data_IF_049328717687
#
_entry.id   IF_049328717687
#
_cell.length_a   1.000
_cell.length_b   1.000
_cell.length_c   1.000
_cell.angle_alpha   90.00
_cell.angle_beta   90.00
_cell.angle_gamma   90.00
#
_symmetry.space_group_name_H-M   'P 1'
#
loop_
_entity.id
_entity.type
_entity.pdbx_description
1 polymer ?
#
# COMPACT_ATOMS: atom_id res chain seq x y z
N UNK A 1 12.34 -7.55 -31.92
CA UNK A 1 11.66 -6.49 -30.92
C UNK A 1 10.55 -7.06 -30.18
N UNK A 2 10.89 -8.00 -28.99
CA UNK A 2 10.38 -8.70 -28.31
C UNK A 2 9.62 -7.60 -27.04
N UNK A 3 8.18 -7.21 -27.29
CA UNK A 3 7.66 -6.30 -26.20
C UNK A 3 7.81 -7.34 -25.05
N UNK A 4 8.72 -6.60 -23.95
CA UNK A 4 8.71 -7.09 -22.42
C UNK A 4 6.87 -6.82 -22.12
N UNK A 5 6.61 -8.07 -21.36
CA UNK A 5 5.19 -8.30 -20.58
C UNK A 5 4.99 -7.57 -19.36
N UNK A 6 4.59 -6.34 -19.11
CA UNK A 6 4.16 -5.71 -18.26
C UNK A 6 3.87 -6.10 -16.67
N UNK A 7 4.85 -6.70 -16.10
CA UNK A 7 4.66 -7.65 -15.18
C UNK A 7 4.58 -6.62 -13.59
N UNK A 8 4.81 -5.35 -14.11
CA UNK A 8 4.88 -3.88 -13.15
C UNK A 8 3.97 -3.23 -12.66
N UNK A 9 2.91 -3.33 -11.91
CA UNK A 9 1.96 -1.87 -11.86
C UNK A 9 1.28 -1.16 -12.62
N UNK A 10 0.19 -2.55 -12.71
CA UNK A 10 -1.09 -2.17 -13.49
C UNK A 10 -1.12 -2.42 -15.62
N UNK A 11 -0.28 -2.35 -16.09
CA UNK A 11 -0.53 -2.18 -17.75
C UNK A 11 -0.30 -3.98 -18.48
N UNK A 12 -0.09 -4.62 -17.58
CA UNK A 12 -0.05 -6.18 -18.08
C UNK A 12 -1.39 -6.48 -18.19
N UNK A 13 -2.83 -6.28 -18.10
CA UNK A 13 -3.73 -6.41 -17.83
C UNK A 13 -4.66 -5.66 -19.19
N UNK A 14 -4.13 -4.80 -19.78
CA UNK A 14 -4.91 -4.52 -21.07
C UNK A 14 -4.89 -5.45 -22.43
N UNK A 15 -6.01 -5.63 -22.65
CA UNK A 15 -6.77 -6.69 -23.61
C UNK A 15 -7.34 -7.78 -23.43
N UNK A 16 -7.28 -7.91 -21.50
CA UNK A 16 -7.76 -9.04 -21.28
C UNK A 16 -9.34 -9.13 -20.56
N UNK A 17 -10.15 -9.86 -20.96
CA UNK A 17 -11.44 -9.60 -20.73
C UNK A 17 -11.57 -9.51 -18.97
N UNK A 18 -11.09 -9.83 -18.04
CA UNK A 18 -11.05 -9.94 -16.57
C UNK A 18 -9.17 -9.78 -16.11
N UNK A 19 -9.15 -8.77 -15.50
CA UNK A 19 -7.92 -8.49 -14.62
C UNK A 19 -7.70 -9.71 -13.42
N UNK A 20 -6.28 -10.10 -13.54
CA UNK A 20 -5.59 -11.40 -12.86
C UNK A 20 -4.38 -10.57 -12.38
N UNK A 21 -3.77 -10.57 -11.09
CA UNK A 21 -2.62 -10.15 -10.33
C UNK A 21 -1.74 -11.06 -10.59
N UNK A 22 -0.96 -11.13 -10.92
CA UNK A 22 0.24 -12.32 -10.79
C UNK A 22 1.16 -11.79 -9.55
N UNK A 23 1.50 -13.34 -9.02
CA UNK A 23 2.04 -13.24 -7.98
C UNK A 23 3.75 -12.64 -7.95
N UNK A 24 4.00 -11.97 -6.67
CA UNK A 24 5.28 -11.61 -6.11
C UNK A 24 6.19 -12.97 -7.19
N UNK A 25 7.75 -12.35 -7.92
CA UNK A 25 8.49 -13.65 -8.05
C UNK A 25 8.97 -13.84 -7.08
N UNK A 26 9.73 -12.81 -6.74
CA UNK A 26 10.25 -12.95 -5.22
C UNK A 26 10.50 -13.15 -4.04
N UNK A 27 9.97 -14.14 -3.38
CA UNK A 27 9.29 -14.21 -2.38
C UNK A 27 10.29 -14.98 -0.87
N UNK A 28 11.80 -14.41 -1.21
CA UNK A 28 12.26 -15.02 -0.72
C UNK A 28 12.29 -13.97 1.34
N UNK A 29 11.99 -14.60 2.46
CA UNK A 29 11.88 -13.37 3.40
C UNK A 29 12.80 -13.31 4.28
N UNK A 30 13.07 -12.33 4.95
CA UNK A 30 13.57 -11.79 6.13
C UNK A 30 12.98 -12.51 7.25
N UNK A 31 13.70 -13.13 7.76
CA UNK A 31 13.65 -13.79 9.16
C UNK A 31 14.17 -13.76 10.12
N UNK A 32 14.01 -13.77 11.11
CA UNK A 32 15.22 -13.58 12.64
C UNK A 32 15.90 -14.31 12.38
N UNK A 33 15.58 -15.76 12.02
CA UNK A 33 16.50 -17.43 12.24
C UNK A 33 17.43 -16.74 10.99
N UNK A 34 16.93 -15.82 9.68
CA UNK A 34 18.17 -16.17 8.21
C UNK A 34 17.60 -17.11 7.74
N UNK A 35 16.42 -18.24 7.60
CA UNK A 35 16.45 -19.72 6.96
C UNK A 35 16.40 -19.32 5.42
N UNK A 36 16.24 -17.86 5.26
CA UNK A 36 15.95 -17.56 3.96
C UNK A 36 17.42 -17.17 3.12
N UNK A 37 18.37 -17.32 3.88
CA UNK A 37 19.55 -16.40 3.70
C UNK A 37 19.89 -15.02 4.03
N UNK A 38 18.67 -14.51 4.17
CA UNK A 38 18.46 -12.81 4.24
C UNK A 38 17.86 -12.82 5.97
N UNK A 39 19.05 -12.73 6.99
CA UNK A 39 18.74 -12.33 8.23
C UNK A 39 17.79 -11.13 9.04
N UNK A 40 17.19 -10.80 9.72
CA UNK A 40 16.92 -9.47 10.14
C UNK A 40 18.36 -9.19 10.89
N UNK A 41 18.84 -7.88 10.42
CA UNK A 41 19.30 -6.90 10.42
C UNK A 41 19.50 -5.34 10.38
N UNK A 42 19.67 -4.62 11.57
CA UNK A 42 19.01 -3.19 11.64
C UNK A 42 20.10 -2.48 10.51
N UNK A 43 19.59 -1.51 9.38
CA UNK A 43 20.49 -0.69 8.13
C UNK A 43 20.79 -1.44 7.60
N UNK A 44 20.72 -2.62 7.54
CA UNK A 44 20.73 -3.44 6.33
C UNK A 44 19.91 -3.27 5.06
N UNK A 45 18.99 -3.19 5.43
CA UNK A 45 17.55 -3.21 4.10
C UNK A 45 16.93 -1.92 3.60
N UNK A 46 16.67 -1.69 2.84
CA UNK A 46 16.04 -0.39 2.17
C UNK A 46 14.59 -1.04 1.53
N UNK A 47 13.78 -0.47 2.23
CA UNK A 47 12.22 -0.70 1.61
C UNK A 47 12.12 0.47 0.20
N UNK A 48 12.27 0.25 -0.77
CA UNK A 48 11.66 1.02 -1.56
C UNK A 48 10.23 1.20 -2.16
N UNK A 49 9.75 2.44 -2.29
CA UNK A 49 8.33 2.18 -2.11
C UNK A 49 7.84 3.19 -3.47
N UNK A 50 6.44 3.67 -3.60
CA UNK A 50 5.45 4.71 -4.22
C UNK A 50 4.73 4.93 -2.74
N UNK A 51 4.57 6.26 -2.90
CA UNK A 51 3.59 6.34 -2.02
C UNK A 51 1.47 6.43 -3.02
N UNK A 52 2.10 6.31 -4.05
CA UNK A 52 0.93 6.17 -5.26
C UNK A 52 0.35 4.81 -4.92
N UNK A 53 1.34 3.82 -4.74
CA UNK A 53 1.18 2.18 -4.83
C UNK A 53 0.45 1.72 -3.26
N UNK A 54 -0.68 1.15 -3.38
CA UNK A 54 -1.60 0.90 -2.20
C UNK A 54 -0.91 -0.56 -1.18
N UNK A 55 -0.10 -1.28 -2.60
CA UNK A 55 0.50 -2.52 -1.76
C UNK A 55 1.87 -1.80 -1.01
N UNK A 56 2.72 -0.63 -1.44
CA UNK A 56 3.60 -0.21 -0.77
C UNK A 56 2.71 0.65 0.45
N UNK A 57 2.04 0.81 0.51
CA UNK A 57 1.81 2.16 1.62
C UNK A 57 1.45 0.93 2.35
N UNK A 58 1.45 -0.09 2.63
CA UNK A 58 0.73 -1.54 3.46
C UNK A 58 2.77 -1.39 4.57
N UNK A 59 3.28 -1.54 3.74
CA UNK A 59 4.71 -1.82 4.05
C UNK A 59 5.11 -0.17 4.96
N UNK A 60 4.78 1.49 4.18
CA UNK A 60 5.05 2.05 4.62
C UNK A 60 4.01 1.79 6.28
N UNK A 61 3.23 1.80 6.37
CA UNK A 61 2.01 2.00 7.50
C UNK A 61 2.98 1.26 8.91
N UNK A 62 3.12 -0.19 7.99
CA UNK A 62 3.45 -1.07 9.34
C UNK A 62 4.92 -0.62 9.54
N UNK A 63 5.53 0.24 8.88
CA UNK A 63 7.57 0.15 8.96
C UNK A 63 7.13 1.45 10.42
N UNK A 64 5.92 2.33 10.15
CA UNK A 64 5.80 3.54 11.21
C UNK A 64 5.42 3.08 12.33
N UNK A 65 4.36 2.29 12.30
CA UNK A 65 3.65 1.65 13.74
C UNK A 65 4.36 0.78 14.23
N UNK A 66 5.47 -0.47 14.03
CA UNK A 66 6.44 -0.76 14.21
C UNK A 66 7.64 -0.12 14.77
N UNK A 67 8.12 0.94 14.27
CA UNK A 67 9.14 2.03 14.65
C UNK A 67 10.13 1.29 14.20
N UNK A 68 10.45 0.85 12.67
CA UNK A 68 11.37 -0.04 12.23
C UNK A 68 12.21 1.23 11.10
N UNK A 69 12.34 2.43 11.49
CA UNK A 69 12.32 3.31 10.55
C UNK A 69 14.11 3.38 10.46
N UNK A 70 14.41 3.14 11.83
CA UNK A 70 16.20 3.20 11.81
C UNK A 70 16.79 1.85 11.45
N UNK A 71 15.79 0.74 11.45
CA UNK A 71 16.14 -0.59 10.90
C UNK A 71 16.30 -1.15 9.50
N UNK A 72 14.97 -0.42 8.93
CA UNK A 72 14.79 -0.39 7.77
C UNK A 72 14.75 0.86 6.65
N UNK A 73 15.34 1.40 5.83
CA UNK A 73 15.93 2.53 5.45
C UNK A 73 15.00 3.03 4.40
N UNK A 74 14.55 4.17 3.84
CA UNK A 74 13.68 4.62 2.99
C UNK A 74 13.72 4.82 1.68
N UNK A 75 13.52 4.66 0.39
CA UNK A 75 13.52 4.98 -0.54
C UNK A 75 12.28 5.18 -1.60
N UNK A 76 11.89 6.54 -1.85
CA UNK A 76 10.32 6.83 -2.89
C UNK A 76 11.04 6.92 -4.25
N UNK A 77 9.69 6.46 -5.05
CA UNK A 77 9.99 6.60 -6.33
C UNK A 77 9.33 7.54 -6.73
N UNK A 78 9.63 7.77 -7.85
CA UNK A 78 8.51 9.30 -8.46
C UNK A 78 7.43 8.13 -8.69
N UNK A 79 6.01 8.96 -8.99
CA UNK A 79 5.18 8.41 -9.07
C UNK A 79 4.81 8.03 -10.62
N UNK A 80 5.51 8.94 -11.38
CA UNK A 80 4.86 8.71 -12.52
C UNK A 80 6.40 7.37 -13.09
N UNK A 81 6.33 5.90 -13.57
CA UNK A 81 7.20 5.63 -13.91
C UNK A 81 7.27 5.27 -15.61
N UNK A 82 8.55 4.92 -16.14
CA UNK A 82 8.58 5.15 -17.53
C UNK A 82 8.44 3.79 -18.30
N UNK A 83 8.85 3.66 -19.07
CA UNK A 83 9.15 2.24 -20.23
C UNK A 83 9.65 1.11 -19.33
N UNK A 84 11.20 1.97 -18.78
CA UNK A 84 11.36 1.33 -17.95
C UNK A 84 11.69 0.57 -16.95
N UNK A 85 11.22 1.47 -15.91
CA UNK A 85 10.74 0.88 -15.09
C UNK A 85 10.59 2.21 -13.59
N UNK A 86 10.17 1.95 -12.39
CA UNK A 86 10.37 2.98 -11.41
C UNK A 86 11.74 3.94 -11.08
N UNK A 87 11.39 5.11 -11.28
CA UNK A 87 12.62 6.27 -10.86
C UNK A 87 12.76 6.79 -9.83
N UNK A 88 14.50 7.12 -9.78
CA UNK A 88 14.44 8.27 -8.21
C UNK A 88 14.77 9.22 -8.42
N UNK A 89 14.19 9.91 -9.28
CA UNK A 89 13.71 11.19 -10.30
C UNK A 89 13.55 12.39 -8.60
N UNK A 90 13.52 12.04 -7.59
CA UNK A 90 12.55 13.04 -6.51
C UNK A 90 14.12 12.71 -5.52
N UNK A 91 15.12 11.79 -5.53
CA UNK A 91 16.32 12.86 -5.29
C UNK A 91 17.67 12.92 -5.79
N UNK A 92 18.54 13.55 -5.00
CA UNK A 92 19.55 14.68 -5.71
C UNK A 92 20.06 13.14 -7.28
N UNK A 93 20.58 14.22 -8.12
CA UNK A 93 21.06 13.47 -9.60
C UNK A 93 20.11 12.58 -9.72
N UNK A 94 18.72 12.30 -9.77
CA UNK A 94 17.95 11.28 -9.85
C UNK A 94 18.74 10.03 -9.62
N UNK A 95 19.44 9.60 -8.07
CA UNK A 95 19.76 8.37 -8.02
C UNK A 95 19.56 8.61 -6.40
N UNK A 96 19.11 7.01 -6.30
CA UNK A 96 18.61 6.38 -4.76
C UNK A 96 20.43 6.81 -4.10
N UNK A 97 20.58 7.88 -3.15
CA UNK A 97 21.69 8.01 -2.62
C UNK A 97 21.96 6.74 -1.56
N UNK A 98 21.53 5.64 -1.35
CA UNK A 98 22.29 4.57 -0.22
C UNK A 98 22.60 3.66 -1.73
N UNK A 99 21.16 2.84 -2.36
CA UNK A 99 21.73 2.26 -3.27
C UNK A 99 22.42 2.50 -4.73
N UNK A 100 22.53 4.10 -4.88
CA UNK A 100 23.48 4.68 -6.06
C UNK A 100 22.98 4.01 -6.92
N UNK A 101 21.39 3.84 -7.56
CA UNK A 101 20.47 3.24 -8.61
C UNK A 101 20.02 4.47 -9.20
N UNK A 102 19.53 4.64 -10.44
CA UNK A 102 18.69 5.36 -11.25
C UNK A 102 17.32 4.79 -11.38
N UNK A 103 16.92 3.49 -11.52
CA UNK A 103 16.40 2.94 -11.61
C UNK A 103 16.33 1.29 -10.68
N UNK A 104 14.50 1.22 -10.12
CA UNK A 104 14.48 -0.13 -9.26
C UNK A 104 14.98 -1.34 -10.62
N UNK A 105 14.90 -1.19 -11.34
CA UNK A 105 15.24 -2.36 -12.41
C UNK A 105 16.20 -2.59 -12.37
N UNK A 106 17.35 -1.90 -12.04
CA UNK A 106 18.96 -2.17 -12.03
C UNK A 106 19.36 -3.21 -10.15
N UNK A 107 18.36 -3.06 -9.36
CA UNK A 107 17.76 -4.06 -8.39
C UNK A 107 17.59 -5.51 -8.58
N UNK A 108 16.69 -5.42 -9.54
CA UNK A 108 15.70 -6.91 -10.27
C UNK A 108 17.23 -7.28 -11.03
N UNK A 109 17.95 -6.90 -11.75
CA UNK A 109 19.24 -7.23 -12.45
C UNK A 109 19.65 -7.71 -12.05
N UNK A 110 20.09 -7.24 -10.64
CA UNK A 110 21.34 -7.86 -9.47
C UNK A 110 21.17 -8.96 -9.00
N UNK A 111 19.59 -9.40 -9.10
CA UNK A 111 19.12 -10.71 -8.27
C UNK A 111 19.33 -11.44 -9.19
N UNK A 112 18.91 -11.58 -10.61
CA UNK A 112 18.28 -11.86 -11.48
C UNK A 112 18.52 -11.38 -12.88
N UNK A 113 20.14 -11.96 -13.75
CA UNK A 113 20.29 -11.36 -14.89
C UNK A 113 19.16 -11.39 -15.91
N UNK A 114 19.16 -10.37 -16.74
CA UNK A 114 17.76 -10.04 -17.49
C UNK A 114 16.33 -10.90 -17.46
N UNK A 115 16.48 -10.23 -16.06
CA UNK A 115 14.96 -10.49 -15.13
C UNK A 115 13.10 -10.09 -16.51
N UNK A 116 12.75 -11.37 -16.56
CA UNK A 116 11.97 -11.01 -17.87
C UNK A 116 10.86 -10.33 -17.09
N UNK A 117 10.11 -10.16 -16.03
CA UNK A 117 8.59 -9.48 -15.38
C UNK A 117 8.99 -8.70 -15.13
N UNK A 118 7.97 -7.84 -14.60
CA UNK A 118 7.51 -6.47 -14.69
C UNK A 118 8.23 -6.59 -12.80
N UNK A 119 8.88 -4.81 -12.97
CA UNK A 119 9.63 -4.42 -11.89
C UNK A 119 8.26 -3.68 -10.61
N UNK A 120 8.22 -4.16 -9.45
CA UNK A 120 6.72 -4.12 -8.73
C UNK A 120 7.24 -3.24 -7.60
N UNK A 121 6.48 -2.65 -6.71
CA UNK A 121 6.85 -2.11 -5.41
C UNK A 121 5.66 -2.30 -4.85
N UNK A 122 5.74 -2.69 -3.23
CA UNK A 122 6.95 -2.17 -2.47
C UNK A 122 8.39 -3.42 -2.66
N UNK A 123 9.62 -3.06 -2.77
CA UNK A 123 10.72 -3.68 -3.02
C UNK A 123 11.46 -3.84 -1.62
N UNK A 124 11.92 -4.85 -1.44
CA UNK A 124 13.03 -4.95 -0.02
C UNK A 124 14.52 -5.24 -0.88
N UNK A 125 15.65 -4.38 -1.04
CA UNK A 125 17.09 -4.46 -1.44
C UNK A 125 17.79 -4.35 -0.33
N UNK A 126 18.82 -5.54 -0.16
CA UNK A 126 19.87 -5.62 0.41
C UNK A 126 20.90 -4.62 0.02
N UNK A 127 21.29 -3.64 0.92
CA UNK A 127 22.30 -2.61 0.66
C UNK A 127 23.74 -3.29 0.43
N UNK A 128 23.83 -4.10 1.34
CA UNK A 128 25.57 -4.72 0.71
C UNK A 128 25.59 -4.84 -0.78
N UNK A 129 24.90 -6.08 -0.96
CA UNK A 129 24.69 -6.70 -2.50
C UNK A 129 24.13 -5.74 -3.63
N UNK A 130 23.13 -5.14 -3.14
CA UNK A 130 21.87 -4.28 -4.14
C UNK A 130 21.41 -5.32 -5.09
N UNK A 131 21.10 -6.30 -4.18
CA UNK A 131 19.78 -7.07 -4.54
C UNK A 131 19.05 -6.77 -4.27
N UNK A 132 17.84 -7.06 -5.08
CA UNK A 132 16.85 -7.03 -4.91
C UNK A 132 16.38 -8.40 -3.62
N UNK A 133 15.52 -8.41 -2.40
CA UNK A 133 15.19 -9.48 -1.75
C UNK A 133 14.18 -10.25 -1.81
N UNK A 134 13.09 -8.83 -1.74
CA UNK A 134 11.65 -9.73 -2.35
C UNK A 134 10.96 -8.56 -2.67
N UNK A 135 9.83 -8.52 -2.91
CA UNK A 135 8.78 -7.91 -3.57
C UNK A 135 7.58 -8.45 -3.70
N UNK A 136 7.13 -9.48 -2.12
CA UNK A 136 5.83 -10.04 -1.70
C UNK A 136 5.51 -9.06 -0.92
N UNK A 137 4.26 -8.00 -1.70
CA UNK A 137 3.79 -7.40 -0.89
C UNK A 137 2.47 -8.02 0.24
N UNK A 138 2.08 -8.80 0.30
CA UNK A 138 1.49 -9.84 0.90
C UNK A 138 2.56 -10.05 2.32
N UNK A 139 3.78 -11.04 2.17
CA UNK A 139 4.12 -11.26 3.10
C UNK A 139 5.10 -10.46 4.06
N UNK A 140 5.39 -9.59 3.40
CA UNK A 140 6.77 -8.01 3.87
C UNK A 140 6.09 -7.85 5.30
N UNK A 141 4.80 -6.87 5.07
CA UNK A 141 4.29 -6.59 6.23
C UNK A 141 3.72 -7.65 7.94
N UNK A 142 3.95 -9.21 7.25
CA UNK A 142 3.78 -9.77 8.13
C UNK A 142 4.65 -10.30 8.82
N UNK A 143 6.07 -10.34 7.84
CA UNK A 143 7.48 -10.36 8.13
C UNK A 143 7.42 -9.27 9.26
N UNK A 144 7.52 -7.54 9.17
CA UNK A 144 7.72 -7.16 10.04
C UNK A 144 7.20 -7.30 10.82
N UNK A 145 5.41 -7.52 11.21
CA UNK A 145 5.11 -8.12 12.43
C UNK A 145 5.33 -8.97 13.19
N UNK A 146 6.11 -10.20 12.56
CA UNK A 146 6.69 -11.21 13.48
C UNK A 146 7.80 -12.02 13.54
N UNK A 147 8.77 -11.08 12.74
CA UNK A 147 10.52 -11.85 12.30
C UNK A 147 10.88 -10.09 12.99
N UNK A 148 10.89 -8.93 13.20
CA UNK A 148 11.53 -8.14 13.63
C UNK A 148 10.90 -7.81 14.71
N UNK A 149 10.46 -8.36 15.69
CA UNK A 149 10.07 -8.05 16.75
C UNK A 149 11.14 -7.67 17.74
N UNK A 150 12.44 -7.66 17.30
CA UNK A 150 13.70 -7.85 18.30
C UNK A 150 13.71 -6.30 18.13
N UNK A 151 13.44 -5.76 16.64
CA UNK A 151 14.03 -4.12 16.41
C UNK A 151 12.37 -3.22 16.52
N UNK A 152 11.28 -3.70 16.90
CA UNK A 152 10.58 -3.11 17.27
C UNK A 152 10.53 -1.78 18.29
N UNK A 153 10.15 -1.21 17.91
CA UNK A 153 10.22 0.11 19.14
C UNK A 153 9.62 0.51 20.62
N UNK A 154 9.90 0.64 21.64
CA UNK A 154 9.29 0.33 22.99
C UNK A 154 7.43 1.11 22.65
N UNK A 155 6.84 0.20 22.82
CA UNK A 155 5.22 0.37 23.20
C UNK A 155 4.63 0.44 21.47
N UNK A 156 5.41 -0.48 20.29
CA UNK A 156 4.53 -1.21 19.20
C UNK A 156 3.39 -1.74 19.64
N UNK A 157 2.55 -1.61 18.39
CA UNK A 157 1.33 -2.38 18.60
C UNK A 157 1.40 -3.61 18.09
N UNK A 158 0.80 -4.75 18.49
CA UNK A 158 1.07 -5.88 18.10
C UNK A 158 -0.41 -6.00 17.06
N UNK A 159 0.48 -5.98 15.43
CA UNK A 159 -0.31 -5.72 14.53
C UNK A 159 -0.94 -7.29 13.80
N UNK A 160 -0.50 -8.41 14.46
CA UNK A 160 -0.60 -9.34 14.03
C UNK A 160 -0.74 -10.54 15.19
N UNK A 161 -1.68 -10.23 16.22
CA UNK A 161 -1.33 -10.90 17.39
C UNK A 161 -2.49 -12.41 17.47
N UNK A 162 -1.43 -13.66 17.71
CA UNK A 162 -1.47 -14.74 17.81
C UNK A 162 -3.21 -15.45 17.77
N UNK A 163 -3.92 -14.68 19.31
CA UNK A 163 -5.34 -15.37 19.54
C UNK A 163 -5.86 -15.08 18.26
N UNK A 164 -5.63 -13.68 17.62
CA UNK A 164 -6.69 -13.24 16.65
C UNK A 164 -6.16 -13.87 14.80
N UNK A 165 -5.45 -14.15 14.52
CA UNK A 165 -4.73 -14.81 13.13
C UNK A 165 -5.54 -15.19 12.65
N UNK A 166 -6.31 -16.60 12.81
CA UNK A 166 -7.48 -17.10 11.76
C UNK A 166 -8.65 -15.92 11.79
N UNK A 167 -8.60 -15.20 12.29
CA UNK A 167 -9.73 -13.99 12.51
C UNK A 167 -9.33 -12.71 11.29
N UNK A 168 -7.92 -12.57 11.84
CA UNK A 168 -7.55 -11.63 10.84
C UNK A 168 -7.30 -11.89 8.78
N UNK A 169 -6.50 -13.32 8.87
CA UNK A 169 -6.48 -14.03 7.75
C UNK A 169 -7.83 -14.19 7.13
N UNK A 170 -8.87 -14.62 7.74
CA UNK A 170 -10.11 -14.37 7.24
C UNK A 170 -10.58 -13.20 6.55
N UNK A 171 -10.73 -11.80 7.49
CA UNK A 171 -11.04 -10.82 7.31
C UNK A 171 -9.92 -10.53 5.91
N UNK A 172 -8.89 -9.98 6.01
CA UNK A 172 -7.46 -10.08 4.84
C UNK A 172 -7.48 -10.79 3.41
N UNK A 173 -7.89 -11.96 3.50
CA UNK A 173 -8.95 -12.84 2.13
C UNK A 173 -9.71 -12.20 1.42
N UNK A 174 -11.02 -11.85 2.77
CA UNK A 174 -11.87 -11.21 1.98
C UNK A 174 -11.86 -9.76 1.26
N UNK A 175 -10.83 -8.91 2.47
CA UNK A 175 -10.95 -7.52 1.74
C UNK A 175 -9.90 -7.35 0.50
N UNK A 176 -8.87 -8.27 0.50
CA UNK A 176 -8.25 -8.77 -0.78
C UNK A 176 -8.63 -8.89 -2.14
N UNK A 177 -9.59 -9.96 -1.86
CA UNK A 177 -10.29 -10.49 -3.01
C UNK A 177 -11.35 -9.51 -3.70
N UNK A 178 -11.87 -9.24 -2.86
CA UNK A 178 -13.05 -8.42 -2.89
C UNK A 178 -13.56 -6.88 -3.18
N UNK A 179 -12.47 -5.94 -2.68
CA UNK A 179 -12.19 -5.09 -2.16
C UNK A 179 -10.93 -4.20 -2.76
N UNK A 180 -9.69 -5.19 -1.97
CA UNK A 180 -8.38 -4.49 -3.10
C UNK A 180 -8.46 -4.79 -4.22
N UNK A 181 -7.98 -6.40 -4.90
CA UNK A 181 -8.32 -6.02 -5.67
C UNK A 181 -10.07 -6.19 -6.90
N UNK A 182 -10.67 -5.82 -6.16
CA UNK A 182 -11.77 -5.58 -6.51
C UNK A 182 -12.32 -4.12 -7.21
N UNK A 183 -11.75 -3.03 -6.65
CA UNK A 183 -11.36 -2.06 -7.78
C UNK A 183 -10.98 -2.00 -8.73
N UNK A 184 -9.80 -2.76 -8.85
CA UNK A 184 -8.88 -3.17 -10.06
C UNK A 184 -9.32 -3.54 -11.22
N UNK A 185 -10.59 -4.94 -10.73
CA UNK A 185 -10.84 -5.64 -11.56
C UNK A 185 -11.97 -4.60 -12.39
N UNK A 186 -12.82 -3.71 -11.56
CA UNK A 186 -14.04 -3.11 -12.16
C UNK A 186 -12.98 -1.86 -12.87
N UNK A 187 -12.10 -1.09 -12.46
CA UNK A 187 -11.18 -0.53 -13.52
C UNK A 187 -10.74 -0.78 -14.62
N UNK A 188 -10.38 -2.11 -15.02
CA UNK A 188 -9.46 -2.45 -15.86
C UNK A 188 -10.37 -3.40 -16.87
N UNK A 189 -11.59 -3.77 -16.26
CA UNK A 189 -12.81 -4.56 -16.87
C UNK A 189 -13.11 -3.88 -18.71
N UNK A 190 -12.70 -4.90 -19.94
CA UNK A 190 -12.75 -4.40 -20.98
C UNK A 190 -14.56 -4.86 -21.55
N UNK A 191 -15.00 -5.85 -20.73
CA UNK A 191 -16.60 -6.01 -20.95
C UNK A 191 -17.49 -5.16 -19.96
N UNK A 192 -18.41 -5.06 -20.04
CA UNK A 192 -20.00 -4.64 -19.13
C UNK A 192 -20.14 -5.70 -18.35
N UNK A 193 -20.21 -7.12 -18.52
CA UNK A 193 -20.40 -8.35 -17.45
C UNK A 193 -19.64 -8.02 -16.59
N UNK A 194 -18.05 -8.32 -16.80
CA UNK A 194 -16.97 -8.36 -15.92
C UNK A 194 -16.86 -7.30 -14.60
N UNK A 195 -17.37 -5.72 -15.49
CA UNK A 195 -17.56 -5.12 -14.70
C UNK A 195 -18.65 -4.74 -13.85
N UNK A 196 -19.87 -4.97 -14.10
CA UNK A 196 -21.17 -5.26 -13.33
C UNK A 196 -20.85 -6.43 -12.22
N UNK A 197 -20.03 -7.12 -12.62
CA UNK A 197 -19.50 -8.40 -11.77
C UNK A 197 -18.52 -8.20 -10.58
N UNK A 198 -17.64 -7.65 -11.23
CA UNK A 198 -16.83 -6.39 -9.93
C UNK A 198 -17.21 -5.72 -9.17
N UNK A 199 -17.76 -4.70 -9.77
CA UNK A 199 -18.73 -3.52 -9.29
C UNK A 199 -19.86 -3.82 -7.99
N UNK A 200 -20.89 -4.94 -8.37
CA UNK A 200 -21.31 -5.86 -7.37
C UNK A 200 -21.06 -6.26 -6.78
N UNK A 201 -19.69 -7.00 -6.38
CA UNK A 201 -18.98 -7.51 -5.58
C UNK A 201 -18.54 -6.47 -4.58
N UNK A 202 -17.72 -5.66 -4.85
CA UNK A 202 -16.94 -4.79 -4.30
C UNK A 202 -18.10 -4.39 -3.32
N UNK A 203 -19.01 -3.46 -4.17
CA UNK A 203 -20.39 -2.83 -3.13
C UNK A 203 -20.89 -3.97 -2.12
N UNK A 204 -21.38 -5.16 -2.35
CA UNK A 204 -21.53 -6.06 -1.57
C UNK A 204 -20.84 -6.23 -0.03
N UNK A 205 -19.20 -6.33 -0.06
CA UNK A 205 -18.36 -6.21 0.55
C UNK A 205 -18.43 -4.95 1.11
N UNK A 206 -18.49 -3.73 0.99
CA UNK A 206 -18.19 -2.49 1.63
C UNK A 206 -19.38 -2.30 2.36
N UNK A 207 -20.70 -3.04 2.21
CA UNK A 207 -21.58 -2.89 2.80
C UNK A 207 -21.57 -3.51 3.57
N UNK A 208 -20.83 -5.47 3.64
CA UNK A 208 -20.88 -5.91 4.95
C UNK A 208 -19.51 -5.55 6.05
N UNK A 209 -18.62 -4.95 5.53
CA UNK A 209 -17.63 -4.23 6.18
C UNK A 209 -18.22 -3.30 7.20
N UNK A 210 -18.94 -2.15 6.34
CA UNK A 210 -19.58 -1.02 7.02
C UNK A 210 -20.48 -1.67 8.66
N UNK A 211 -21.45 -2.74 8.21
CA UNK A 211 -22.53 -2.97 9.15
C UNK A 211 -21.31 -4.04 10.32
N UNK A 212 -20.20 -4.66 10.11
CA UNK A 212 -19.52 -4.69 10.83
C UNK A 212 -18.70 -3.60 11.50
N UNK A 213 -18.47 -2.48 10.95
CA UNK A 213 -17.70 -1.39 12.02
C UNK A 213 -18.64 -0.36 12.92
N UNK A 214 -19.82 -0.39 12.19
CA UNK A 214 -21.19 0.01 12.84
C UNK A 214 -20.95 -0.16 14.41
N UNK A 215 -20.29 -1.37 14.76
CA UNK A 215 -20.59 -2.42 16.01
C UNK A 215 -18.79 -2.23 16.95
N UNK A 216 -18.18 -2.27 15.77
CA UNK A 216 -16.45 -1.76 16.95
C UNK A 216 -15.95 -1.04 15.99
N UNK A 217 -14.67 -0.29 16.60
CA UNK A 217 -13.94 0.68 15.69
C UNK A 217 -12.68 0.47 14.62
N UNK A 218 -12.45 -1.24 14.80
CA UNK A 218 -11.57 -1.67 13.92
C UNK A 218 -11.89 -2.74 13.51
N UNK A 219 -11.43 -3.44 12.40
CA UNK A 219 -11.90 -4.77 11.74
C UNK A 219 -11.76 -5.80 12.48
N UNK A 220 -10.47 -6.14 13.06
CA UNK A 220 -10.59 -7.52 14.59
C UNK A 220 -10.06 -6.66 15.87
N UNK A 221 -10.67 -7.37 17.08
CA UNK A 221 -10.22 -7.13 17.96
C UNK A 221 -10.69 -5.16 18.18
N UNK A 222 -9.84 -5.31 19.29
CA UNK A 222 -9.87 -3.82 19.70
C UNK A 222 -9.17 -2.75 19.51
N UNK A 223 -7.91 -3.37 18.71
CA UNK A 223 -6.72 -2.69 18.30
C UNK A 223 -6.61 -2.39 16.98
N UNK A 224 -5.79 -1.65 15.98
CA UNK A 224 -5.36 -1.53 14.77
C UNK A 224 -4.26 -3.42 14.62
N UNK A 225 -4.90 -4.12 13.46
CA UNK A 225 -4.39 -4.91 12.71
C UNK A 225 -3.73 -4.80 11.68
N UNK A 226 -3.47 -5.79 10.88
CA UNK A 226 -3.37 -6.05 9.66
C UNK A 226 -3.71 -5.68 8.73
N UNK A 227 -5.45 -5.83 9.28
CA UNK A 227 -6.47 -6.23 8.48
C UNK A 227 -6.94 -4.51 8.04
N UNK A 228 -6.75 -4.10 8.94
CA UNK A 228 -6.84 -2.41 8.94
C UNK A 228 -6.01 -1.64 8.14
N UNK A 229 -4.97 -1.68 8.32
CA UNK A 229 -4.13 -1.49 7.49
C UNK A 229 -4.18 -2.13 5.71
N UNK A 230 -4.19 -2.99 5.69
CA UNK A 230 -5.16 -3.62 4.14
C UNK A 230 -6.48 -2.80 3.70
N UNK A 231 -7.46 -2.59 4.23
CA UNK A 231 -8.71 -1.94 4.19
C UNK A 231 -8.29 -0.27 3.62
N UNK A 232 -7.87 0.27 4.70
CA UNK A 232 -6.91 1.61 4.54
C UNK A 232 -6.55 2.28 3.30
N UNK A 233 -5.43 1.13 2.93
CA UNK A 233 -4.86 1.50 1.45
C UNK A 233 -5.66 1.58 0.36
N UNK A 234 -6.98 0.83 0.20
CA UNK A 234 -7.94 1.20 -0.59
C UNK A 234 -9.01 2.17 -0.61
N UNK A 235 -9.12 2.57 0.75
CA UNK A 235 -10.02 2.96 1.15
C UNK A 235 -9.65 4.79 1.18
N UNK A 236 -8.56 5.03 1.44
CA UNK A 236 -7.91 6.42 1.24
C UNK A 236 -7.44 7.06 -0.24
N UNK A 237 -7.90 5.83 -1.12
CA UNK A 237 -7.33 6.34 -2.66
C UNK A 237 -9.31 6.23 -3.57
N UNK A 238 -10.11 5.38 -2.53
CA UNK A 238 -10.99 5.22 -2.98
C UNK A 238 -12.06 6.85 -3.71
N UNK A 239 -12.02 7.87 -3.56
CA UNK A 239 -12.90 9.21 -4.07
C UNK A 239 -11.51 9.96 -4.83
N UNK A 240 -10.37 10.03 -4.56
CA UNK A 240 -9.46 10.19 -5.43
C UNK A 240 -9.32 9.86 -6.73
N UNK A 241 -9.51 8.40 -6.57
CA UNK A 241 -9.30 8.06 -7.74
C UNK A 241 -10.35 6.42 -8.15
N UNK A 242 -10.40 5.74 -7.34
CA UNK A 242 -11.26 4.78 -7.16
C UNK A 242 -12.81 4.96 -8.35
N UNK A 243 -13.52 5.66 -7.61
CA UNK A 243 -14.57 6.30 -7.68
C UNK A 243 -14.97 6.74 -9.35
N UNK A 244 -13.92 7.78 -9.42
CA UNK A 244 -14.23 8.69 -11.07
C UNK A 244 -13.39 7.45 -12.31
N UNK A 245 -11.90 7.61 -11.77
CA UNK A 245 -10.98 7.02 -12.75
C UNK A 245 -11.12 5.00 -13.40
N UNK A 246 -11.57 4.87 -12.43
CA UNK A 246 -11.94 3.10 -11.82
C UNK A 246 -13.63 2.56 -12.30
N UNK A 247 -14.37 3.88 -12.14
CA UNK A 247 -15.71 3.79 -12.41
C UNK A 247 -16.50 3.14 -11.02
N UNK A 248 -15.45 2.99 -9.63
CA UNK A 248 -16.34 2.38 -8.57
C UNK A 248 -17.43 3.12 -7.72
N UNK A 249 -18.76 3.71 -8.64
CA UNK A 249 -19.27 5.02 -8.42
C UNK A 249 -20.42 5.23 -7.71
N UNK A 250 -20.74 3.86 -7.16
CA UNK A 250 -22.40 3.65 -6.41
C UNK A 250 -22.15 5.05 -5.44
N UNK A 251 -21.42 5.63 -4.67
CA UNK A 251 -21.55 6.32 -4.03
C UNK A 251 -19.92 6.88 -3.49
N UNK A 252 -19.63 7.60 -3.18
CA UNK A 252 -18.44 8.38 -2.86
C UNK A 252 -17.99 7.87 -1.23
N UNK A 253 -16.90 7.39 -1.18
CA UNK A 253 -17.00 6.85 0.35
C UNK A 253 -17.12 8.28 1.50
N UNK A 254 -16.86 9.65 0.91
CA UNK A 254 -17.57 10.75 1.93
C UNK A 254 -18.74 10.82 2.11
N UNK A 255 -19.46 9.88 1.02
CA UNK A 255 -21.37 10.29 1.45
C UNK A 255 -21.61 8.62 2.66
N UNK A 256 -20.76 7.50 2.69
CA UNK A 256 -20.96 6.75 3.66
C UNK A 256 -20.89 6.82 4.86
N UNK A 257 -21.55 7.41 5.97
CA UNK A 257 -21.09 7.81 7.01
C UNK A 257 -20.01 6.92 7.92
N UNK A 258 -20.37 5.49 8.25
CA UNK A 258 -19.46 4.41 8.92
C UNK A 258 -18.26 4.37 8.10
N UNK A 259 -17.91 4.37 6.56
CA UNK A 259 -16.81 4.00 6.18
C UNK A 259 -15.81 5.51 6.45
N UNK A 260 -17.01 6.56 5.92
CA UNK A 260 -15.69 7.54 6.30
C UNK A 260 -15.22 8.03 7.46
N UNK A 261 -16.41 7.67 8.61
CA UNK A 261 -16.06 7.80 9.73
C UNK A 261 -14.48 7.06 10.34
N UNK A 262 -14.53 5.83 9.60
CA UNK A 262 -13.44 4.81 10.12
C UNK A 262 -12.21 4.84 8.93
N UNK A 263 -12.40 5.74 7.90
CA UNK A 263 -11.11 5.78 7.29
C UNK A 263 -10.45 6.71 7.71
N UNK A 264 -11.22 8.00 8.34
CA UNK A 264 -10.49 9.23 9.12
C UNK A 264 -9.79 9.03 10.40
N UNK A 265 -10.56 8.00 11.25
CA UNK A 265 -9.89 7.71 12.36
C UNK A 265 -8.61 6.87 12.45
N UNK A 266 -8.66 6.20 11.06
CA UNK A 266 -6.86 5.48 10.94
C UNK A 266 -6.10 7.14 10.47
N UNK A 267 -6.43 7.77 9.25
CA UNK A 267 -5.45 8.62 8.54
C UNK A 267 -5.80 9.64 10.17
N UNK A 268 -6.16 9.71 10.65
CA UNK A 268 -6.24 10.83 11.92
C UNK A 268 -5.27 10.21 13.07
N UNK A 269 -4.76 8.77 12.75
CA UNK A 269 -4.17 8.02 13.52
C UNK A 269 -2.34 8.05 13.09
N UNK A 270 -1.33 8.62 14.19
CA UNK A 270 -0.17 8.69 13.75
C UNK A 270 0.62 7.11 13.27
N UNK A 271 1.18 7.27 12.05
CA UNK A 271 1.41 6.09 11.32
C UNK A 271 0.41 6.15 9.97
N UNK A 272 -0.52 6.62 9.78
CA UNK A 272 -1.28 6.35 8.68
C UNK A 272 -0.97 7.64 7.87
N UNK A 273 -1.88 8.58 8.22
CA UNK A 273 -2.25 9.62 7.56
C UNK A 273 -0.54 10.77 6.83
N UNK A 274 0.35 10.49 8.14
CA UNK A 274 1.81 10.71 7.65
C UNK A 274 2.25 9.66 6.80
N UNK A 275 1.76 9.14 5.91
CA UNK A 275 2.40 8.23 5.16
C UNK A 275 1.64 8.20 3.69
N UNK A 276 0.59 9.13 3.86
CA UNK A 276 -0.37 9.31 2.45
C UNK A 276 -0.04 10.65 1.31
N UNK A 277 0.28 10.62 0.00
CA UNK A 277 0.37 11.35 -0.52
C UNK A 277 -0.80 11.62 -1.94
N UNK A 278 -1.46 12.43 -1.31
CA UNK A 278 -2.81 12.42 -2.58
C UNK A 278 -2.02 12.74 -3.73
N UNK A 279 -0.89 13.87 -3.90
CA UNK A 279 -0.39 14.13 -5.45
C UNK A 279 0.43 13.04 -6.10
N UNK A 280 0.90 11.89 -5.42
CA UNK A 280 1.43 11.51 -5.80
C UNK A 280 0.39 10.40 -6.19
N UNK A 281 -0.83 9.95 -5.22
CA UNK A 281 -1.59 9.08 -5.89
C UNK A 281 -2.54 9.50 -7.02
N UNK A 282 -3.11 11.13 -7.13
CA UNK A 282 -3.41 11.03 -8.10
C UNK A 282 -2.87 11.09 -9.45
N UNK A 283 -1.53 11.84 -9.51
CA UNK A 283 -0.39 11.18 -10.32
C UNK A 283 -0.45 10.13 -11.30
N UNK A 284 -0.18 9.37 -10.09
CA UNK A 284 0.47 7.83 -10.75
C UNK A 284 -0.94 7.04 -11.48
N UNK A 285 -2.00 7.39 -10.99
CA UNK A 285 -3.39 7.03 -11.51
C UNK A 285 -3.78 7.68 -12.79
N UNK A 286 -3.61 8.65 -12.60
CA UNK A 286 -3.80 9.42 -13.79
C UNK A 286 -3.11 9.51 -15.30
N UNK A 287 -1.70 9.52 -14.88
CA UNK A 287 -0.79 9.93 -15.55
C UNK A 287 -0.33 8.37 -16.49
N UNK A 288 -0.85 7.38 -15.71
CA UNK A 288 -0.09 5.95 -16.24
C UNK A 288 -1.01 5.02 -16.81
N UNK A 289 -2.18 5.53 -16.57
CA UNK A 289 -3.18 4.57 -17.23
C UNK A 289 -3.57 5.23 -18.31
N UNK A 290 -2.91 4.98 -19.31
CA UNK A 290 -2.93 5.67 -20.39
C UNK A 290 -4.39 5.46 -21.31
N UNK A 291 -4.62 3.76 -21.00
CA UNK A 291 -5.81 3.27 -21.34
C UNK A 291 -7.20 3.76 -21.30
N UNK A 292 -7.49 4.24 -19.52
CA UNK A 292 -8.39 4.89 -19.17
C UNK A 292 -8.36 6.63 -19.38
N UNK A 293 -7.40 6.75 -18.84
CA UNK A 293 -7.12 8.78 -18.86
C UNK A 293 -6.43 8.98 -20.36
N UNK A 294 -6.71 8.65 -21.13
CA UNK A 294 -5.33 8.93 -22.25
C UNK A 294 -5.39 10.32 -22.71
N UNK A 295 -5.71 11.20 -22.00
CA UNK A 295 -5.55 12.98 -21.70
C UNK A 295 -4.22 13.18 -20.69
N UNK A 296 -4.33 12.26 -20.25
CA UNK A 296 -3.17 12.58 -18.79
C UNK A 296 -3.58 13.68 -17.76
N UNK A 297 -4.55 13.89 -18.09
CA UNK A 297 -5.44 15.21 -17.24
C UNK A 297 -5.51 14.51 -15.56
N UNK A 298 -4.83 15.20 -14.47
CA UNK A 298 -5.12 14.78 -13.28
C UNK A 298 -6.00 16.02 -12.40
N UNK A 299 -7.33 15.51 -12.05
CA UNK A 299 -7.88 16.17 -11.38
C UNK A 299 -8.00 16.79 -10.32
N UNK A 300 -8.31 18.13 -10.26
CA UNK A 300 -8.79 18.85 -8.96
C UNK A 300 -9.04 18.53 -8.15
N UNK A 301 -9.94 17.75 -7.96
CA UNK A 301 -10.75 17.20 -6.77
C UNK A 301 -10.36 16.22 -6.77
N UNK A 302 -10.68 15.22 -5.59
CA UNK A 302 -11.97 15.93 -4.40
C UNK A 302 -11.52 16.41 -3.47
N UNK A 303 -12.46 17.42 -2.89
CA UNK A 303 -11.86 18.20 -1.90
C UNK A 303 -11.54 17.14 -0.84
N UNK A 304 -9.93 17.45 0.20
CA UNK A 304 -9.59 16.52 0.75
C UNK A 304 -9.43 17.28 2.50
N UNK A 305 -10.52 18.53 2.54
CA UNK A 305 -10.66 19.28 4.12
C UNK A 305 -11.34 18.48 4.66
N UNK A 306 -12.16 17.63 4.30
CA UNK A 306 -12.69 16.51 5.40
C UNK A 306 -11.84 15.32 5.60
N UNK A 307 -10.75 14.98 5.81
CA UNK A 307 -10.02 13.86 6.09
C UNK A 307 -9.16 14.67 7.54
N UNK A 308 -9.50 15.66 7.93
CA UNK A 308 -8.91 16.22 9.36
C UNK A 308 -10.20 16.54 9.87
N UNK A 309 -11.55 16.29 9.92
CA UNK A 309 -12.41 16.99 10.69
C UNK A 309 -12.93 15.63 11.54
N UNK A 310 -13.57 15.70 12.68
CA UNK A 310 -13.46 14.92 13.78
C UNK A 310 -14.52 13.40 13.37
N UNK A 311 -13.60 12.38 13.33
CA UNK A 311 -14.08 11.21 13.12
C UNK A 311 -15.23 10.30 14.43
N UNK A 312 -15.51 10.97 15.27
CA UNK A 312 -16.29 10.49 16.87
C UNK A 312 -16.39 8.86 17.10
N UNK A 313 -15.37 7.76 16.38
CA UNK A 313 -15.35 7.10 16.05
C UNK A 313 -14.47 5.93 17.67
N UNK A 314 -14.13 7.13 18.78
CA UNK A 314 -13.67 6.30 19.93
C UNK A 314 -14.38 6.80 20.67
N UNK A 315 -15.62 6.41 20.39
CA UNK A 315 -16.91 6.35 21.49
C UNK A 315 -17.41 4.92 20.91
N UNK A 316 -17.02 4.26 20.34
CA UNK A 316 -16.97 2.73 20.04
C UNK A 316 -16.22 1.70 20.84
N UNK A 317 -15.21 2.64 21.63
CA UNK A 317 -14.32 1.85 22.42
C UNK A 317 -12.81 1.54 21.43
N UNK A 318 -11.88 0.44 22.25
CA UNK A 318 -10.76 0.49 21.34
C UNK A 318 -9.80 1.04 21.50
N UNK A 319 -8.72 0.98 21.65
CA UNK A 319 -7.74 1.70 21.76
C UNK A 319 -6.62 1.53 20.41
N UNK A 320 -5.68 2.26 19.67
CA UNK A 320 -4.96 2.47 18.52
C UNK A 320 -4.25 1.43 18.28
N UNK A 321 -3.17 1.56 19.80
CA UNK A 321 -2.01 1.00 19.70
C UNK A 321 -2.11 0.07 20.79
N UNK A 322 -3.50 -0.03 21.48
CA UNK A 322 -3.89 -1.19 22.85
C UNK A 322 -2.80 -0.39 23.84
N UNK A 323 -2.21 -1.54 24.81
CA UNK A 323 -1.67 -0.87 25.74
C UNK A 323 -0.38 0.04 25.06
N UNK A 324 -0.02 -0.11 24.11
CA UNK A 324 1.56 0.95 23.75
C UNK A 324 1.01 2.04 23.17
N UNK A 325 1.91 2.88 22.31
CA UNK A 325 2.10 4.13 22.39
C UNK A 325 2.12 4.74 20.54
N UNK A 326 1.73 5.59 21.12
CA UNK A 326 1.63 5.72 18.66
C UNK A 326 3.39 6.57 18.55
N UNK A 327 3.36 5.77 16.85
CA UNK A 327 4.66 6.37 16.81
C UNK A 327 5.23 8.02 16.97
N UNK A 328 6.75 7.98 17.34
CA UNK A 328 7.44 9.42 17.15
C UNK A 328 7.26 10.39 15.61
N UNK A 329 7.60 11.25 15.48
CA UNK A 329 7.61 12.02 14.43
C UNK A 329 8.01 11.71 13.40
N UNK A 330 7.67 11.66 12.32
CA UNK A 330 7.84 11.26 10.98
C UNK A 330 9.38 11.92 10.89
N UNK A 331 10.48 10.65 10.38
CA UNK A 331 11.64 10.97 10.38
C UNK A 331 11.79 11.74 9.73
N UNK A 332 13.57 13.29 9.35
CA UNK A 332 13.60 14.10 8.67
C UNK A 332 14.06 13.32 7.28
N UNK A 333 13.14 14.19 6.13
CA UNK A 333 13.12 13.84 4.45
C UNK A 333 12.22 12.73 4.08
N UNK A 334 11.45 12.09 5.20
CA UNK A 334 10.31 11.17 4.88
C UNK A 334 8.78 12.25 4.70
N UNK A 335 8.46 13.29 5.05
CA UNK A 335 7.42 14.18 5.56
C UNK A 335 6.61 14.09 3.87
N UNK A 336 5.72 14.43 4.19
CA UNK A 336 4.68 15.01 2.61
C UNK A 336 4.95 16.08 2.64
N UNK A 337 5.09 16.37 1.21
CA UNK A 337 5.30 17.49 0.76
C UNK A 337 3.85 18.12 1.03
N UNK A 338 3.62 19.75 1.19
CA UNK A 338 2.48 20.20 1.44
C UNK A 338 1.38 19.97 0.14
N UNK A 339 1.52 20.03 -0.85
CA UNK A 339 0.78 19.41 -2.15
C UNK A 339 0.39 18.28 -1.99
N UNK A 340 0.93 16.78 -1.53
CA UNK A 340 0.23 15.95 -0.58
C UNK A 340 -0.60 16.20 0.29
N UNK A 341 -1.18 16.84 1.20
CA UNK A 341 -1.75 16.83 2.16
C UNK A 341 -2.92 17.04 1.83
N UNK A 342 -3.98 16.83 2.94
CA UNK A 342 -5.08 17.43 2.53
C UNK A 342 -5.69 19.08 3.04
#
# INVERSE_FOLDING_TARGET
>A
MSGRDDAGGGNSAYGRKAFKRSRAHFQDRITADGRDGWPVEAGRYRLVVSRACPWASRALVSRRLLGLEDAVSLAVVDPVQDDRSWRFTLDPDGRDPVLGIRYLSEAYDRRETDYPGGVSVPAIVDVPSGKLVTNDYQQITLDFATEWTALHREGAPDLYPEKLRDEIDAVMDDVFRDVNNGVYRAGFATGQEEYEAAFTRLFRRLESLERRLERQRYLVGDTITEADIRLFTTLVRFDPVYHGHFKCNLWKLAENRVLWAYVRDLYQTPGFGDTVDFDHIKRHYYQVHTGINPSGIVPLGPDLSGWTTPHHREELGGRPFGDGTPPGPVPPGEEIPERGRP
#
